data_IF_855889464903
#
_entry.id   IF_855889464903
#
_cell.length_a   1.000
_cell.length_b   1.000
_cell.length_c   1.000
_cell.angle_alpha   90.00
_cell.angle_beta   90.00
_cell.angle_gamma   90.00
#
_symmetry.space_group_name_H-M   'P 1'
#
loop_
_entity.id
_entity.type
_entity.pdbx_description
1 polymer ?
#
# COMPACT_ATOMS: atom_id res chain seq x y z
N UNK A 1 12.64 39.27 -2.09
CA UNK A 1 12.23 37.88 -1.65
C UNK A 1 12.33 37.50 -0.77
N UNK A 2 11.96 37.49 0.41
CA UNK A 2 11.91 36.59 1.60
C UNK A 2 11.66 35.26 1.56
N UNK A 3 12.62 34.35 1.44
CA UNK A 3 12.03 33.07 1.01
C UNK A 3 11.39 32.79 2.82
N UNK A 4 10.40 32.39 2.59
CA UNK A 4 8.88 32.19 3.47
C UNK A 4 9.83 30.64 3.96
N UNK A 5 9.91 31.02 5.35
CA UNK A 5 10.37 30.11 6.52
C UNK A 5 8.99 28.86 6.57
N UNK A 6 9.09 27.90 6.40
CA UNK A 6 8.53 26.55 6.36
C UNK A 6 8.03 26.34 7.75
N UNK A 7 7.16 26.50 8.18
CA UNK A 7 6.65 25.77 9.25
C UNK A 7 7.17 24.21 9.24
N UNK A 8 7.45 23.93 10.30
CA UNK A 8 7.53 22.30 10.53
C UNK A 8 6.46 20.74 9.78
N UNK A 9 5.48 21.55 9.71
CA UNK A 9 4.15 21.05 9.41
C UNK A 9 3.92 21.26 7.71
N UNK A 10 4.35 22.15 7.52
CA UNK A 10 4.65 22.67 5.59
C UNK A 10 5.47 21.71 4.99
N UNK A 11 6.64 21.91 6.06
CA UNK A 11 8.15 20.73 5.82
C UNK A 11 7.90 19.32 5.63
N UNK A 12 7.27 18.59 6.32
CA UNK A 12 6.04 17.24 6.41
C UNK A 12 5.71 16.90 5.30
N UNK A 13 4.53 18.05 4.94
CA UNK A 13 3.86 18.22 3.79
C UNK A 13 4.77 18.14 2.70
N UNK A 14 5.54 18.99 2.61
CA UNK A 14 6.81 19.09 1.33
C UNK A 14 7.84 17.65 1.09
N UNK A 15 8.08 16.77 1.92
CA UNK A 15 8.18 15.83 2.21
C UNK A 15 7.49 14.47 1.98
N UNK A 16 6.26 14.48 2.10
CA UNK A 16 5.44 13.92 1.76
C UNK A 16 5.35 13.99 0.25
N UNK A 17 5.21 14.82 -0.36
CA UNK A 17 4.91 14.96 -1.59
C UNK A 17 5.88 14.68 -1.66
N UNK A 18 6.98 14.76 -1.97
CA UNK A 18 8.67 14.80 -2.61
C UNK A 18 8.12 12.64 -2.40
N UNK A 19 8.39 12.10 -1.55
CA UNK A 19 7.79 11.29 -1.24
C UNK A 19 7.08 10.42 -2.15
N UNK A 20 6.15 10.68 -2.42
CA UNK A 20 4.94 10.16 -3.50
C UNK A 20 5.80 10.21 -4.95
N UNK A 21 6.32 11.71 -4.95
CA UNK A 21 7.09 11.74 -6.46
C UNK A 21 8.12 10.31 -6.50
N UNK A 22 8.37 10.06 -5.53
CA UNK A 22 9.63 9.22 -5.56
C UNK A 22 8.78 7.33 -5.25
N UNK A 23 7.65 7.52 -5.35
CA UNK A 23 6.76 6.25 -5.02
C UNK A 23 7.32 5.62 -3.21
N UNK A 24 7.90 6.51 -2.78
CA UNK A 24 7.75 5.96 -1.31
C UNK A 24 7.09 5.99 -0.97
N UNK A 25 5.67 5.34 -0.82
CA UNK A 25 4.24 5.01 0.15
C UNK A 25 4.72 4.99 1.21
N UNK A 26 5.83 4.43 2.00
CA UNK A 26 5.48 4.02 3.29
C UNK A 26 6.41 5.53 3.96
N UNK A 27 7.21 6.30 2.99
CA UNK A 27 7.66 7.53 4.00
C UNK A 27 6.68 8.67 3.74
N UNK A 28 5.86 8.46 2.47
CA UNK A 28 5.13 9.47 2.29
C UNK A 28 3.49 9.10 3.21
N UNK A 29 3.41 8.54 3.40
CA UNK A 29 2.32 8.24 4.68
C UNK A 29 2.68 8.37 6.35
N UNK A 30 3.80 7.88 6.27
CA UNK A 30 4.89 8.39 7.65
C UNK A 30 4.78 10.48 7.88
N UNK A 31 4.94 10.96 6.75
CA UNK A 31 5.14 12.19 6.75
C UNK A 31 3.58 12.80 7.12
N UNK A 32 2.41 12.26 6.15
CA UNK A 32 1.35 12.75 6.08
C UNK A 32 0.55 12.77 7.44
N UNK A 33 0.39 11.49 8.44
CA UNK A 33 0.57 11.26 9.43
C UNK A 33 1.15 12.58 10.68
N UNK A 34 2.17 12.74 10.68
CA UNK A 34 2.51 14.40 11.47
C UNK A 34 2.06 15.16 10.94
N UNK A 35 1.50 15.02 9.74
CA UNK A 35 0.73 16.82 9.39
C UNK A 35 -1.08 16.88 9.94
N UNK A 36 -1.34 15.58 10.08
CA UNK A 36 -2.66 15.34 9.85
C UNK A 36 -3.49 16.49 10.85
N UNK A 37 -3.26 16.43 12.02
CA UNK A 37 -3.53 17.77 13.31
C UNK A 37 -3.74 18.92 12.80
N UNK A 38 -2.12 19.66 12.12
CA UNK A 38 -2.00 20.65 11.70
C UNK A 38 -3.17 21.13 10.22
N UNK A 39 -3.04 20.21 9.37
CA UNK A 39 -4.00 20.65 8.35
C UNK A 39 -5.69 19.53 8.46
N UNK A 40 -5.94 19.62 9.55
CA UNK A 40 -7.18 19.27 9.56
C UNK A 40 -8.21 19.45 8.85
N UNK A 41 -8.45 20.90 8.81
CA UNK A 41 -9.42 21.88 7.87
C UNK A 41 -9.46 21.51 6.73
N UNK A 42 -7.88 20.91 6.15
CA UNK A 42 -8.21 20.69 4.25
C UNK A 42 -8.19 19.15 4.01
N UNK A 43 -9.65 19.20 3.48
CA UNK A 43 -10.05 18.20 3.35
C UNK A 43 -9.03 17.18 2.23
N UNK A 44 -8.36 18.28 0.86
CA UNK A 44 -7.81 17.30 0.40
C UNK A 44 -6.71 16.70 0.86
N UNK A 45 -5.81 17.29 2.18
CA UNK A 45 -4.76 16.42 2.97
C UNK A 45 -5.23 15.25 3.25
N UNK A 46 -6.80 14.98 3.59
CA UNK A 46 -7.29 14.07 4.11
C UNK A 46 -7.38 12.91 3.05
N UNK A 47 -7.55 13.45 2.02
CA UNK A 47 -7.80 12.46 0.83
C UNK A 47 -6.68 12.04 0.30
N UNK A 48 -5.59 12.68 0.64
CA UNK A 48 -4.29 12.55 -0.17
C UNK A 48 -3.90 11.57 0.77
N UNK A 49 -3.90 11.08 2.01
CA UNK A 49 -3.04 10.45 3.36
C UNK A 49 -4.03 9.06 3.00
N UNK A 50 -5.77 9.32 2.82
CA UNK A 50 -6.33 7.99 2.65
C UNK A 50 -5.92 7.47 1.47
N UNK A 51 -5.77 7.81 0.06
CA UNK A 51 -5.28 7.83 -1.17
C UNK A 51 -4.03 6.94 -1.02
N UNK A 52 -3.13 7.21 -0.21
CA UNK A 52 -1.79 6.97 -0.13
C UNK A 52 -1.79 5.75 1.24
N UNK A 53 -2.52 5.72 1.82
CA UNK A 53 -2.62 4.35 2.59
C UNK A 53 -2.92 3.55 1.87
N UNK A 54 -4.35 3.38 0.91
CA UNK A 54 -4.75 2.56 0.01
C UNK A 54 -3.71 1.84 -0.57
N UNK A 55 -3.20 2.78 -1.23
CA UNK A 55 -2.10 2.69 -2.18
C UNK A 55 -0.88 1.67 -1.50
N UNK A 56 -0.88 1.69 -0.34
CA UNK A 56 0.60 0.87 0.54
C UNK A 56 -0.21 -0.17 0.51
N UNK A 57 -1.83 -0.24 0.82
CA UNK A 57 -2.08 -1.89 1.44
C UNK A 57 -2.26 -2.69 0.18
N UNK A 58 -2.64 -2.09 -1.10
CA UNK A 58 -3.06 -2.17 -2.01
C UNK A 58 -1.46 -3.18 -2.98
N UNK A 59 -0.42 -1.98 -2.45
CA UNK A 59 1.11 -2.74 -2.79
C UNK A 59 1.57 -3.96 -2.09
N UNK A 60 1.19 -4.19 -0.77
CA UNK A 60 1.55 -4.77 0.36
C UNK A 60 0.89 -6.11 0.14
N UNK A 61 -0.57 -6.30 -0.36
CA UNK A 61 -1.52 -7.28 -0.53
C UNK A 61 -0.52 -8.04 -2.44
N UNK A 62 -0.45 -7.19 -3.17
CA UNK A 62 0.19 -7.39 -4.25
C UNK A 62 1.71 -8.32 -4.31
N UNK A 63 2.79 -8.15 -3.20
CA UNK A 63 3.82 -8.28 -2.90
C UNK A 63 3.52 -9.76 -1.92
N UNK A 64 2.40 -10.21 -1.38
CA UNK A 64 2.40 -11.25 -0.55
C UNK A 64 1.51 -12.37 -1.65
N UNK A 65 0.37 -12.05 -2.67
CA UNK A 65 0.14 -12.65 -3.81
C UNK A 65 1.50 -13.56 -5.13
N UNK A 66 2.38 -11.94 -4.99
CA UNK A 66 3.20 -12.58 -5.56
C UNK A 66 4.25 -13.50 -5.04
N UNK A 67 4.43 -13.74 -4.05
CA UNK A 67 5.37 -14.44 -2.67
C UNK A 67 4.67 -15.83 -2.24
N UNK A 68 3.20 -15.68 -2.71
CA UNK A 68 2.43 -16.73 -2.60
C UNK A 68 2.96 -17.71 -3.10
N UNK A 69 3.47 -18.94 -1.87
CA UNK A 69 4.19 -20.53 -3.02
C UNK A 69 2.99 -21.46 -2.94
N UNK A 70 2.47 -21.66 -4.09
CA UNK A 70 1.17 -22.86 -3.91
C UNK A 70 1.75 -24.03 -4.35
N UNK A 71 1.37 -24.60 -3.10
CA UNK A 71 1.50 -26.32 -3.29
C UNK A 71 0.62 -26.85 -3.73
N UNK A 72 0.90 -27.29 -4.75
CA UNK A 72 -0.67 -28.51 -5.46
C UNK A 72 0.18 -29.56 -5.33
N UNK A 73 -1.00 -30.31 -3.99
CA UNK A 73 -1.17 -31.57 -3.69
C UNK A 73 -1.57 -32.24 -4.86
N UNK A 74 -0.90 -33.13 -5.61
CA UNK A 74 -1.05 -34.10 -6.27
C UNK A 74 -2.43 -35.03 -5.87
N UNK A 75 -3.41 -34.90 -6.25
CA UNK A 75 -4.27 -36.51 -5.67
C UNK A 75 -4.75 -37.64 -6.50
N UNK A 76 -3.52 -38.25 -6.65
CA UNK A 76 -3.59 -39.25 -7.75
C UNK A 76 -4.69 -40.49 -7.04
N UNK A 77 -5.76 -40.20 -7.52
CA UNK A 77 -6.98 -41.12 -7.08
C UNK A 77 -6.79 -42.26 -8.91
N UNK A 78 -6.09 -43.61 -8.51
CA UNK A 78 -6.00 -44.71 -9.07
C UNK A 78 -7.11 -45.32 -8.84
N UNK A 79 -8.39 -45.26 -10.03
CA UNK A 79 -8.83 -45.58 -10.10
C UNK A 79 -8.82 -46.91 -10.33
N UNK A 80 -9.40 -48.53 -9.60
CA UNK A 80 -9.16 -49.68 -10.14
C UNK A 80 -10.63 -49.97 -11.20
N UNK A 81 -9.62 -49.92 -12.45
CA UNK A 81 -11.29 -50.16 -13.56
C UNK A 81 -11.12 -52.04 -12.88
N UNK A 82 -12.89 -51.88 -12.37
CA UNK A 82 -13.46 -52.78 -12.17
C UNK A 82 -13.83 -53.27 -13.65
N UNK A 83 -12.97 -54.59 -14.14
CA UNK A 83 -14.28 -55.46 -15.36
C UNK A 83 -15.60 -55.43 -15.13
N UNK A 84 -15.97 -54.70 -15.72
CA UNK A 84 -17.99 -55.44 -15.76
C UNK A 84 -17.96 -56.71 -16.81
N UNK A 85 -18.03 -57.99 -16.33
CA UNK A 85 -17.95 -59.23 -17.05
C UNK A 85 -19.73 -59.08 -17.43
N UNK A 86 -20.54 -58.76 -18.56
CA UNK A 86 -21.65 -59.16 -18.69
C UNK A 86 -21.46 -59.99 -19.72
#
# INVERSE_FOLDING_TARGET
>A
MEAAVLNDAEKAYYRALQALKEKDYRAATGFLKTTENQFAERPELRILSEATELLLAVKDEIFELENETIEIEEILINGEETEFRG
#
